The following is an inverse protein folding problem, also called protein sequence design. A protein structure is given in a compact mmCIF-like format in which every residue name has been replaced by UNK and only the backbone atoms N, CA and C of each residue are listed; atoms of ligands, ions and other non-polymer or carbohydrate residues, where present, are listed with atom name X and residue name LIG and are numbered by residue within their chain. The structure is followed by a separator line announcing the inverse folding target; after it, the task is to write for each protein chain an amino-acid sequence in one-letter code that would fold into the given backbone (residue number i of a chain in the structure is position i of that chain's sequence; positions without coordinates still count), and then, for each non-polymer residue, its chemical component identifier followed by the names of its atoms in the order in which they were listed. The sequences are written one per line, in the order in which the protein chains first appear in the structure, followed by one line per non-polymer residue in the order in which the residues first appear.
data_IF_473933503448
#
_entry.id   IF_473933503448
#
_cell.length_a   1.000
_cell.length_b   1.000
_cell.length_c   1.000
_cell.angle_alpha   90.00
_cell.angle_beta   90.00
_cell.angle_gamma   90.00
#
_symmetry.space_group_name_H-M   'P 1'
#
loop_
_entity.id
_entity.type
_entity.pdbx_description
1 polymer ?
#
# COMPACT_ATOMS: atom_id res chain seq x y z
N UNK A 1 46.63 -29.30 -45.89
CA UNK A 1 45.48 -29.80 -45.23
C UNK A 1 45.30 -28.55 -44.13
N UNK A 2 44.61 -27.50 -44.80
CA UNK A 2 44.80 -26.83 -43.86
C UNK A 2 43.31 -25.89 -43.48
N UNK A 3 43.04 -26.51 -42.32
CA UNK A 3 41.64 -26.72 -41.75
C UNK A 3 42.37 -25.78 -40.06
N UNK A 4 42.69 -25.12 -39.72
CA UNK A 4 43.04 -24.45 -38.34
C UNK A 4 43.12 -23.01 -38.14
N UNK A 5 42.36 -22.20 -38.09
CA UNK A 5 42.05 -21.06 -37.81
C UNK A 5 40.32 -20.63 -38.36
N UNK A 6 39.91 -21.56 -38.93
CA UNK A 6 38.04 -20.79 -39.07
C UNK A 6 36.94 -21.25 -38.17
N UNK A 7 37.49 -21.67 -36.96
CA UNK A 7 36.69 -21.87 -35.87
C UNK A 7 36.60 -20.78 -34.94
N UNK A 8 37.59 -20.35 -34.69
CA UNK A 8 38.20 -18.80 -33.42
C UNK A 8 36.73 -17.47 -33.88
N UNK A 9 36.89 -17.15 -35.26
CA UNK A 9 36.24 -16.10 -35.98
C UNK A 9 35.43 -16.19 -35.49
N UNK A 10 34.62 -17.57 -35.94
CA UNK A 10 33.16 -17.87 -35.79
C UNK A 10 32.71 -18.13 -34.41
N UNK A 11 33.33 -18.61 -33.72
CA UNK A 11 32.92 -18.18 -32.08
C UNK A 11 33.00 -17.44 -31.78
N UNK A 12 33.57 -16.33 -31.97
CA UNK A 12 33.60 -14.96 -31.34
C UNK A 12 32.75 -13.96 -32.10
N UNK A 13 31.93 -14.25 -33.13
CA UNK A 13 31.33 -13.89 -33.63
C UNK A 13 29.19 -14.01 -33.02
N UNK A 14 29.82 -15.46 -32.99
CA UNK A 14 28.45 -15.75 -32.12
C UNK A 14 28.32 -15.61 -30.81
N UNK A 15 29.58 -15.28 -30.08
CA UNK A 15 29.63 -14.92 -28.55
C UNK A 15 29.00 -13.58 -28.59
N UNK A 16 29.56 -12.58 -29.19
CA UNK A 16 29.03 -10.96 -29.54
C UNK A 16 27.71 -11.10 -29.76
N UNK A 17 27.32 -11.60 -30.34
CA UNK A 17 25.58 -11.87 -30.92
C UNK A 17 24.93 -11.89 -29.68
N UNK A 18 25.20 -13.10 -28.90
CA UNK A 18 24.87 -13.62 -27.67
C UNK A 18 24.84 -13.03 -26.85
N UNK A 19 26.08 -11.88 -26.63
CA UNK A 19 26.33 -10.86 -25.11
C UNK A 19 24.93 -9.94 -26.18
N UNK A 20 24.90 -9.38 -26.82
CA UNK A 20 24.11 -8.17 -27.41
C UNK A 20 22.68 -8.37 -27.58
N UNK A 21 22.02 -10.14 -27.38
CA UNK A 21 20.85 -10.29 -27.33
C UNK A 21 21.12 -10.42 -25.90
N UNK A 22 21.47 -10.97 -24.89
CA UNK A 22 21.31 -10.69 -23.65
C UNK A 22 21.37 -9.63 -23.20
N UNK A 23 21.66 -8.60 -23.22
CA UNK A 23 22.22 -7.10 -22.77
C UNK A 23 20.55 -6.74 -23.44
N UNK A 24 19.82 -6.82 -24.85
CA UNK A 24 18.71 -6.29 -25.15
C UNK A 24 17.48 -6.97 -24.20
N UNK A 25 17.24 -7.95 -23.71
CA UNK A 25 16.83 -9.03 -22.87
C UNK A 25 16.60 -8.28 -21.71
N UNK A 26 17.97 -7.79 -20.77
CA UNK A 26 17.74 -7.57 -19.61
C UNK A 26 17.68 -6.11 -20.17
N UNK A 27 17.78 -5.42 -20.79
CA UNK A 27 17.54 -3.97 -20.95
C UNK A 27 16.02 -3.83 -21.06
N UNK A 28 15.20 -5.21 -21.45
CA UNK A 28 14.06 -4.74 -21.41
C UNK A 28 13.09 -5.60 -20.82
N UNK A 29 13.76 -6.18 -19.65
CA UNK A 29 12.89 -6.92 -18.88
C UNK A 29 13.70 -5.94 -17.54
N UNK A 30 14.55 -5.34 -17.61
CA UNK A 30 15.47 -4.54 -16.27
C UNK A 30 14.68 -3.78 -15.87
N UNK A 31 13.68 -2.68 -16.90
CA UNK A 31 13.32 -0.88 -16.69
C UNK A 31 12.06 -1.22 -16.90
N UNK A 32 10.72 -2.03 -16.10
CA UNK A 32 9.71 -1.48 -15.79
C UNK A 32 9.38 -0.85 -13.98
N UNK A 33 10.07 -0.21 -13.84
CA UNK A 33 9.84 0.15 -12.09
C UNK A 33 8.48 1.01 -12.29
N UNK A 34 7.30 0.10 -11.94
CA UNK A 34 5.86 0.76 -11.63
C UNK A 34 4.53 0.28 -12.09
N UNK A 35 4.89 -0.81 -12.57
CA UNK A 35 3.52 -2.51 -12.67
C UNK A 35 3.49 -2.18 -11.54
N UNK A 36 4.04 -2.96 -10.69
CA UNK A 36 4.35 -3.43 -9.49
C UNK A 36 3.18 -2.98 -8.68
N UNK A 37 3.59 -1.22 -8.32
CA UNK A 37 3.29 -0.77 -7.34
C UNK A 37 1.20 -0.45 -7.78
N UNK A 38 1.06 0.00 -8.87
CA UNK A 38 -0.17 0.52 -8.86
C UNK A 38 -1.09 -1.02 -9.08
N UNK A 39 -0.28 -2.44 -9.16
CA UNK A 39 -0.98 -3.16 -8.99
C UNK A 39 -1.37 -3.68 -7.63
N UNK A 40 -0.53 -3.65 -6.97
CA UNK A 40 -0.75 -3.82 -5.13
C UNK A 40 -1.71 -2.59 -4.26
N UNK A 41 -1.62 -1.28 -4.99
CA UNK A 41 -2.43 -0.64 -4.50
C UNK A 41 -3.98 -0.53 -4.68
N UNK A 42 -4.48 -1.34 -6.18
CA UNK A 42 -5.64 -1.82 -6.59
C UNK A 42 -6.24 -2.66 -5.91
N UNK A 43 -5.15 -3.91 -5.58
CA UNK A 43 -5.62 -5.23 -4.16
C UNK A 43 -5.98 -4.58 -3.56
N UNK A 44 -5.01 -3.93 -2.38
CA UNK A 44 -5.21 -3.08 -1.54
C UNK A 44 -6.66 -2.39 -1.45
N UNK A 45 -6.81 -1.35 -2.14
CA UNK A 45 -7.97 -0.97 -2.53
C UNK A 45 -9.50 -1.70 -2.37
N UNK A 46 -9.41 -2.63 -3.14
CA UNK A 46 -10.52 -3.83 -3.30
C UNK A 46 -10.56 -4.63 -2.35
N UNK A 47 -9.34 -4.92 -1.35
CA UNK A 47 -9.79 -5.66 -0.45
C UNK A 47 -10.38 -4.73 0.79
N UNK A 48 -10.04 -3.49 1.05
CA UNK A 48 -10.38 -2.88 2.11
C UNK A 48 -12.01 -1.98 1.95
N UNK A 49 -12.09 -1.93 0.80
CA UNK A 49 -13.43 -1.53 0.23
C UNK A 49 -14.61 -2.59 0.79
N UNK A 50 -14.13 -4.06 0.60
CA UNK A 50 -15.01 -5.52 1.25
C UNK A 50 -15.03 -5.85 2.26
N UNK A 51 -14.02 -5.15 3.25
CA UNK A 51 -13.34 -5.36 4.37
C UNK A 51 -15.15 -5.24 5.31
N UNK A 52 -15.37 -5.67 6.94
CA UNK A 52 -15.91 -6.12 7.50
C UNK A 52 -15.34 -6.48 9.15
N UNK A 53 -16.00 -5.50 9.94
CA UNK A 53 -16.97 -4.45 9.75
C UNK A 53 -16.85 -3.44 9.17
N UNK A 54 -15.90 -2.35 9.18
CA UNK A 54 -15.65 -0.92 8.18
C UNK A 54 -15.16 -1.61 7.01
N UNK A 55 -15.19 -1.19 6.24
CA UNK A 55 -14.72 -0.87 4.63
C UNK A 55 -14.45 0.35 4.68
N UNK A 56 -12.72 0.59 4.27
CA UNK A 56 -12.21 1.83 4.18
C UNK A 56 -12.21 1.82 2.63
N UNK A 57 -13.11 2.91 2.26
CA UNK A 57 -13.64 2.97 0.94
C UNK A 57 -12.61 4.02 -0.18
N UNK A 58 -11.91 5.45 1.09
CA UNK A 58 -11.06 6.11 0.37
C UNK A 58 -10.10 6.51 1.76
N UNK A 59 -8.75 6.57 1.85
CA UNK A 59 -7.80 6.98 2.61
C UNK A 59 -6.85 7.72 2.06
N UNK A 60 -6.31 8.77 3.18
CA UNK A 60 -5.27 9.87 2.08
C UNK A 60 -4.27 10.44 3.56
N UNK A 61 -3.34 10.78 3.11
CA UNK A 61 -2.14 10.65 3.86
C UNK A 61 -1.05 11.98 3.45
N UNK A 62 -0.91 12.91 3.84
CA UNK A 62 -0.43 14.20 3.77
C UNK A 62 0.87 14.22 4.90
N UNK A 63 1.74 15.06 5.18
CA UNK A 63 2.95 15.23 5.93
C UNK A 63 2.82 15.12 7.72
N UNK A 64 1.21 15.79 7.41
CA UNK A 64 0.76 15.64 8.97
C UNK A 64 -0.47 15.31 8.83
N UNK A 65 -1.04 15.19 8.42
CA UNK A 65 -2.67 14.68 8.19
C UNK A 65 -2.96 13.11 7.46
N UNK A 66 -4.14 12.96 8.20
CA UNK A 66 -4.80 11.83 7.68
C UNK A 66 -6.03 11.89 7.33
N UNK A 67 -6.93 11.37 6.76
CA UNK A 67 -8.13 10.66 6.00
C UNK A 67 -8.67 10.12 5.61
N UNK A 68 -9.78 9.02 5.90
CA UNK A 68 -10.28 7.89 6.47
C UNK A 68 -11.88 8.24 5.67
N UNK A 69 -12.35 7.61 4.56
CA UNK A 69 -13.62 7.55 4.08
C UNK A 69 -14.31 6.09 4.81
N UNK A 70 -14.88 5.73 5.84
CA UNK A 70 -15.32 4.70 6.26
C UNK A 70 -16.90 4.05 5.78
N UNK A 71 -17.05 3.09 5.84
CA UNK A 71 -18.46 2.06 5.56
C UNK A 71 -18.63 1.49 6.47
N UNK A 72 -19.16 1.37 7.30
CA UNK A 72 -19.87 0.24 8.41
C UNK A 72 -20.90 -0.45 7.35
N UNK A 73 -20.34 -1.99 7.09
CA UNK A 73 -20.86 -3.00 7.00
C UNK A 73 -22.04 -3.77 7.17
N UNK A 74 -21.84 -3.49 8.68
CA UNK A 74 -22.82 -4.45 9.68
C UNK A 74 -24.45 -3.84 9.10
N UNK A 75 -25.45 -4.25 10.35
CA UNK A 75 -26.23 -4.02 10.46
C UNK A 75 -26.88 -3.13 11.91
N UNK A 76 -25.64 -3.26 12.69
CA UNK A 76 -25.45 -2.35 14.03
C UNK A 76 -24.68 -1.21 13.83
N UNK A 77 -25.19 -0.20 14.50
CA UNK A 77 -24.29 1.01 14.43
C UNK A 77 -22.96 1.16 15.23
N UNK A 78 -21.67 1.23 14.75
CA UNK A 78 -20.54 1.33 15.47
C UNK A 78 -19.87 2.60 15.43
N UNK A 79 -19.26 2.64 16.95
CA UNK A 79 -18.48 3.76 17.17
C UNK A 79 -17.19 3.93 17.10
N UNK A 80 -16.40 4.10 15.97
CA UNK A 80 -14.94 3.98 15.67
C UNK A 80 -14.03 5.05 16.90
N UNK A 81 -13.49 4.72 17.54
CA UNK A 81 -12.50 4.62 18.32
C UNK A 81 -11.07 5.36 18.40
N UNK A 82 -10.18 4.42 17.86
CA UNK A 82 -8.88 4.64 16.93
C UNK A 82 -8.71 3.90 15.88
N UNK A 83 -7.61 4.54 15.08
CA UNK A 83 -6.85 3.67 13.87
C UNK A 83 -5.35 3.43 14.35
N UNK A 84 -4.80 2.52 14.35
CA UNK A 84 -3.72 2.31 14.39
C UNK A 84 -2.85 1.66 12.84
N UNK A 85 -2.09 2.28 13.07
CA UNK A 85 -0.77 1.85 11.41
C UNK A 85 0.80 1.39 11.70
N UNK A 86 0.52 0.01 11.43
CA UNK A 86 2.31 -0.48 11.47
C UNK A 86 2.65 -0.68 10.14
N UNK A 87 4.24 0.43 9.97
CA UNK A 87 4.75 0.43 9.03
C UNK A 87 5.63 -0.45 8.83
N UNK A 88 6.45 -0.96 7.89
CA UNK A 88 7.58 -1.59 7.77
C UNK A 88 8.78 -1.23 8.07
N UNK A 89 9.03 0.34 8.21
CA UNK A 89 9.61 1.42 8.79
C UNK A 89 9.52 2.09 9.76
N UNK A 90 8.51 1.78 10.47
CA UNK A 90 8.09 2.66 11.62
C UNK A 90 7.16 1.75 12.41
N UNK A 91 7.51 2.13 13.91
CA UNK A 91 6.49 1.42 15.00
C UNK A 91 4.89 1.78 14.82
N UNK A 92 4.51 0.74 15.10
CA UNK A 92 2.30 0.87 15.24
C UNK A 92 2.15 2.39 15.94
N UNK A 93 1.51 2.99 15.35
CA UNK A 93 1.03 4.53 15.73
C UNK A 93 0.01 4.38 15.80
N UNK A 94 -0.78 4.86 16.96
CA UNK A 94 -2.41 5.25 17.48
C UNK A 94 -2.40 6.70 16.62
N UNK A 95 -3.48 6.42 15.62
CA UNK A 95 -4.04 7.78 15.37
C UNK A 95 -5.22 7.67 16.12
N UNK A 96 -4.86 8.91 17.00
CA UNK A 96 -6.46 9.26 17.99
C UNK A 96 -7.65 9.37 17.10
N UNK A 97 -8.58 8.69 16.92
CA UNK A 97 -9.77 9.62 16.43
C UNK A 97 -10.60 10.00 17.48
N UNK A 98 -11.40 11.47 17.25
CA UNK A 98 -12.52 11.63 17.69
C UNK A 98 -13.61 10.73 17.64
N UNK A 99 -14.30 10.02 18.32
CA UNK A 99 -15.10 9.01 18.49
C UNK A 99 -16.17 9.17 17.43
N UNK A 100 -16.53 8.56 16.68
CA UNK A 100 -17.15 8.72 14.93
C UNK A 100 -18.03 7.71 15.32
N UNK A 101 -19.48 8.34 15.06
CA UNK A 101 -20.45 7.20 14.54
C UNK A 101 -20.95 6.65 13.34
N UNK A 102 -21.13 5.74 13.19
CA UNK A 102 -21.11 4.95 11.42
C UNK A 102 -22.11 4.10 12.02
N UNK A 103 -23.36 4.73 11.20
CA UNK A 103 -24.53 3.58 11.50
C UNK A 103 -24.78 2.67 10.81
N UNK A 104 -25.69 2.15 10.56
CA UNK A 104 -25.33 0.57 10.09
C UNK A 104 -25.59 0.27 8.77
N UNK A 105 -24.88 0.54 7.57
CA UNK A 105 -25.07 0.49 6.55
C UNK A 105 -23.99 2.13 5.82
N UNK A 106 -24.10 2.84 6.71
CA UNK A 106 -23.87 4.38 6.39
C UNK A 106 -22.27 4.77 6.54
N UNK A 107 -21.46 5.94 6.01
CA UNK A 107 -20.79 5.99 5.90
C UNK A 107 -20.12 7.38 6.56
N UNK A 108 -19.20 7.78 6.86
CA UNK A 108 -18.49 8.42 7.72
C UNK A 108 -16.87 8.79 7.11
N UNK A 109 -16.74 10.16 7.25
CA UNK A 109 -15.46 10.54 7.31
C UNK A 109 -14.84 11.04 8.19
N UNK A 110 -13.44 10.20 8.54
CA UNK A 110 -13.03 11.09 9.73
C UNK A 110 -11.39 11.05 9.23
N UNK A 111 -10.78 12.38 9.63
CA UNK A 111 -10.06 13.68 9.64
C UNK A 111 -9.40 13.39 11.06
N UNK A 112 -7.48 13.67 10.75
CA UNK A 112 -7.10 14.37 12.21
C UNK A 112 -5.28 14.46 11.49
N UNK A 113 -4.64 14.67 12.38
CA UNK A 113 -3.49 14.71 12.27
C UNK A 113 -2.22 14.05 12.79
N UNK A 114 -1.03 13.16 12.69
CA UNK A 114 -0.39 12.61 13.53
C UNK A 114 0.83 13.31 13.36
N UNK A 115 1.74 13.21 14.38
CA UNK A 115 2.83 13.65 14.48
C UNK A 115 4.23 12.51 13.99
N UNK A 116 3.61 11.24 13.52
CA UNK A 116 4.49 10.26 13.50
C UNK A 116 3.91 9.23 12.27
N UNK A 117 3.34 9.51 11.08
CA UNK A 117 3.05 8.53 10.28
C UNK A 117 4.82 8.53 9.83
N UNK A 118 4.93 6.73 9.34
CA UNK A 118 5.96 6.40 9.03
C UNK A 118 6.86 7.54 8.21
N UNK A 119 7.95 7.52 8.05
CA UNK A 119 9.19 7.71 7.79
C UNK A 119 8.75 8.11 6.05
N UNK A 120 8.18 7.14 5.44
CA UNK A 120 7.08 6.78 4.45
C UNK A 120 6.24 8.51 3.64
N UNK A 121 5.90 8.76 4.96
CA UNK A 121 5.14 10.48 4.07
C UNK A 121 5.69 11.32 4.84
N UNK A 122 6.72 11.86 5.39
CA UNK A 122 7.05 12.75 6.06
C UNK A 122 8.56 13.10 4.67
N UNK A 123 8.60 14.70 4.30
CA UNK A 123 8.82 15.07 3.55
C UNK A 123 8.45 14.90 2.12
N UNK A 124 7.37 15.90 1.72
CA UNK A 124 6.28 15.77 0.75
C UNK A 124 7.42 15.96 -0.61
N UNK A 125 7.22 14.87 -1.65
CA UNK A 125 7.02 14.58 -2.51
C UNK A 125 6.44 13.67 -3.29
N UNK A 126 5.41 14.06 -4.08
CA UNK A 126 4.69 13.39 -4.70
C UNK A 126 5.06 11.93 -5.35
N UNK A 127 6.09 11.30 -5.06
CA UNK A 127 6.90 9.69 -5.45
C UNK A 127 6.77 9.08 -4.54
N UNK A 128 6.27 9.68 -3.56
CA UNK A 128 6.44 8.02 -2.26
C UNK A 128 5.18 7.97 -1.78
N UNK A 129 5.70 6.19 -1.58
CA UNK A 129 4.41 5.17 -1.38
C UNK A 129 4.14 4.47 -0.02
N UNK A 130 3.17 4.50 0.26
CA UNK A 130 3.03 4.31 1.71
C UNK A 130 2.63 2.77 1.52
N UNK A 131 2.96 1.70 2.82
CA UNK A 131 2.66 0.22 3.15
C UNK A 131 2.37 0.14 4.45
N UNK A 132 1.08 0.45 5.02
CA UNK A 132 0.59 0.13 6.80
C UNK A 132 0.04 -0.76 6.75
N UNK A 133 -0.05 -1.81 7.83
CA UNK A 133 -1.15 -2.52 8.44
C UNK A 133 -1.69 -1.89 9.54
N UNK A 134 -3.36 -2.13 8.96
CA UNK A 134 -4.17 -1.27 9.50
C UNK A 134 -5.28 -1.66 10.73
N UNK A 135 -5.44 -1.34 11.46
CA UNK A 135 -6.22 -1.76 12.47
C UNK A 135 -6.98 -0.67 13.64
N UNK A 136 -8.46 -1.12 13.24
CA UNK A 136 -9.56 -0.73 13.46
C UNK A 136 -10.14 -1.18 15.03
N UNK A 137 -9.98 0.33 16.07
CA UNK A 137 -10.22 -0.11 17.36
C UNK A 137 -11.58 0.04 17.46
N UNK A 138 -13.09 0.21 17.75
CA UNK A 138 -14.64 0.43 17.49
C UNK A 138 -15.23 -0.42 19.08
N UNK A 139 -16.19 0.53 18.95
CA UNK A 139 -17.01 -0.21 20.25
C UNK A 139 -18.71 -0.19 19.53
N UNK A 140 -19.36 -1.08 19.43
CA UNK A 140 -20.79 -1.62 20.06
C UNK A 140 -21.88 -1.16 21.04
N UNK A 141 -22.84 -1.08 20.51
CA UNK A 141 -23.73 -0.64 21.87
C UNK A 141 -23.48 -1.28 23.04
N UNK A 142 -22.98 -3.00 22.78
CA UNK A 142 -23.21 -3.34 24.08
C UNK A 142 -21.41 -3.75 24.60
N UNK A 143 -20.44 -3.86 23.89
CA UNK A 143 -18.98 -4.28 23.95
C UNK A 143 -17.93 -3.11 23.53
N UNK A 144 -17.08 -2.70 23.90
CA UNK A 144 -15.90 -1.89 24.04
C UNK A 144 -14.70 -2.68 23.25
N UNK A 145 -13.97 -1.75 22.77
CA UNK A 145 -12.53 -2.39 22.47
C UNK A 145 -12.25 -3.62 21.86
N UNK A 146 -13.33 -3.66 20.57
CA UNK A 146 -13.72 -4.23 19.91
C UNK A 146 -12.22 -4.04 18.65
N UNK A 147 -11.87 -4.59 17.99
CA UNK A 147 -10.87 -4.46 16.92
C UNK A 147 -10.69 -5.60 15.39
N UNK A 148 -10.50 -4.98 14.28
CA UNK A 148 -10.38 -4.78 13.01
C UNK A 148 -9.36 -5.18 12.93
N UNK A 149 -8.93 -6.12 12.61
CA UNK A 149 -7.48 -6.21 11.93
C UNK A 149 -7.44 -6.55 10.17
N UNK A 150 -6.62 -5.64 9.18
CA UNK A 150 -6.80 -5.87 7.77
C UNK A 150 -5.66 -7.22 7.93
N UNK A 151 -6.23 -7.84 6.61
CA UNK A 151 -5.22 -9.38 6.06
C UNK A 151 -4.46 -8.40 5.10
N UNK A 152 -4.66 -7.29 4.87
CA UNK A 152 -3.77 -6.74 3.33
C UNK A 152 -3.31 -5.17 4.33
N UNK A 153 -2.44 -4.82 3.60
CA UNK A 153 -1.65 -3.33 3.86
C UNK A 153 -2.61 -2.28 3.23
N UNK A 154 -2.50 -1.17 4.29
CA UNK A 154 -3.29 0.28 3.13
C UNK A 154 -1.74 0.57 2.53
N UNK A 155 -1.96 0.41 0.98
CA UNK A 155 -1.50 1.10 -0.16
C UNK A 155 -1.59 2.04 -1.02
N UNK A 156 -0.88 2.96 -0.81
CA UNK A 156 -1.05 4.23 -1.66
C UNK A 156 0.04 4.81 -1.57
N UNK A 157 -0.48 6.09 -1.85
CA UNK A 157 0.47 7.51 -2.06
C UNK A 157 0.56 8.45 -1.44
N UNK A 158 1.43 9.23 -0.56
CA UNK A 158 1.26 10.38 -0.11
C UNK A 158 0.80 11.52 -1.19
N UNK A 159 -0.11 12.18 -0.24
CA UNK A 159 -0.44 13.55 -1.15
C UNK A 159 0.15 15.24 -0.26
N UNK A 160 0.43 16.02 -0.90
CA UNK A 160 1.17 17.06 -0.76
C UNK A 160 0.16 18.40 -0.89
#
# INVERSE_FOLDING_TARGET
MDFKGQGTTEYLIILAVVIVIALVVVGVLGFVPGIGFSTTEQQSAAYWRGASPFAVLEYDFDDTAYTFVLRNNTEQSLTLTEITLDGPTTAATALSVSDTVVGAGKTASVSGTYSTAGDDCTDLGDTKTFSYEASLTYNTANLTGKVQVGDRPLVGKCQN
#
